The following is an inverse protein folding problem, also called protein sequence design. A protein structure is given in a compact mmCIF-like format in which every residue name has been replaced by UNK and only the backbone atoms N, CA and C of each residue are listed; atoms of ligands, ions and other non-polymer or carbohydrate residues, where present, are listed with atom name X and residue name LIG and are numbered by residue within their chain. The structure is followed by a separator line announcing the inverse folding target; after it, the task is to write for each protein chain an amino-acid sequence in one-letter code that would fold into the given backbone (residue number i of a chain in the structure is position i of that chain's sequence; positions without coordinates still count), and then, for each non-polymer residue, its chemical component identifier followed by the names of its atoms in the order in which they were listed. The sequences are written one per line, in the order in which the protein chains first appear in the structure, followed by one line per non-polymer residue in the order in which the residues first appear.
data_IF_712735435299
#
_entry.id   IF_712735435299
#
_cell.length_a   1.000
_cell.length_b   1.000
_cell.length_c   1.000
_cell.angle_alpha   90.00
_cell.angle_beta   90.00
_cell.angle_gamma   90.00
#
_symmetry.space_group_name_H-M   'P 1'
#
loop_
_entity.id
_entity.type
_entity.pdbx_description
1 polymer ?
#
# COMPACT_ATOMS: atom_id res chain seq x y z
N UNK A 1 -4.42 6.93 -6.82
CA UNK A 1 -5.12 6.66 -6.54
C UNK A 1 -4.93 5.59 -5.04
N UNK A 2 -4.16 5.69 -4.17
CA UNK A 2 -3.35 5.09 -3.51
C UNK A 2 -4.54 3.83 -2.37
N UNK A 3 -3.89 2.58 -2.13
CA UNK A 3 -4.64 1.65 -1.35
C UNK A 3 -5.45 2.17 -0.25
N UNK A 4 -5.59 3.31 -0.16
CA UNK A 4 -6.22 3.67 1.15
C UNK A 4 -7.96 3.83 0.86
N UNK A 5 -8.65 4.01 -0.52
CA UNK A 5 -9.63 4.09 -1.10
C UNK A 5 -10.06 2.45 -1.26
N UNK A 6 -9.07 2.08 -1.57
CA UNK A 6 -9.70 0.26 -1.78
C UNK A 6 -9.76 -0.49 0.00
N UNK A 7 -8.96 -0.01 0.59
CA UNK A 7 -9.24 -0.09 2.11
C UNK A 7 -10.70 0.37 2.78
N UNK A 8 -10.56 1.71 2.36
CA UNK A 8 -12.27 2.37 2.75
C UNK A 8 -13.13 1.74 1.72
N UNK A 9 -13.27 1.11 0.62
CA UNK A 9 -14.45 0.52 0.42
C UNK A 9 -14.40 -0.50 0.43
N UNK A 10 -13.27 -1.77 0.79
CA UNK A 10 -13.23 -2.90 1.37
C UNK A 10 -14.44 -3.37 2.32
N UNK A 11 -13.68 -1.64 3.84
CA UNK A 11 -14.37 -1.72 4.72
C UNK A 11 -15.68 -1.00 4.52
N UNK A 12 -16.01 -0.73 4.02
CA UNK A 12 -17.56 -0.32 3.74
C UNK A 12 -18.27 -1.45 3.26
N UNK A 13 -17.85 -2.17 2.30
CA UNK A 13 -18.51 -3.52 1.74
C UNK A 13 -18.46 -4.81 2.89
N UNK A 14 -17.59 -4.48 3.52
CA UNK A 14 -17.69 -5.69 4.71
C UNK A 14 -18.66 -5.09 5.66
N UNK A 15 -18.08 -4.02 6.37
CA UNK A 15 -19.22 -3.51 7.19
C UNK A 15 -20.89 -3.63 6.47
N UNK A 16 -21.26 -3.35 5.79
CA UNK A 16 -22.55 -3.76 4.48
C UNK A 16 -22.88 -5.09 4.48
N UNK A 17 -22.01 -5.46 4.79
CA UNK A 17 -22.09 -7.31 4.65
C UNK A 17 -22.70 -7.96 6.45
N UNK A 18 -22.05 -7.66 6.85
CA UNK A 18 -21.88 -7.66 8.46
C UNK A 18 -23.37 -7.24 8.88
N UNK A 19 -23.30 -6.35 8.40
CA UNK A 19 -24.74 -5.39 9.18
C UNK A 19 -26.10 -6.32 8.92
N UNK A 20 -26.06 -7.42 8.08
CA UNK A 20 -27.23 -7.93 7.16
C UNK A 20 -27.21 -9.37 8.89
N UNK A 21 -26.61 -9.81 9.43
CA UNK A 21 -26.49 -10.71 10.37
C UNK A 21 -26.51 -10.21 11.50
N UNK A 22 -25.98 -8.90 12.15
CA UNK A 22 -26.38 -8.03 13.53
C UNK A 22 -27.62 -8.05 13.37
N UNK A 23 -28.22 -9.48 14.05
CA UNK A 23 -29.80 -8.96 14.85
C UNK A 23 -29.45 -7.56 15.87
N UNK A 24 -30.50 -6.83 15.67
CA UNK A 24 -30.69 -5.96 16.59
C UNK A 24 -29.79 -5.79 17.75
N UNK A 25 -29.07 -5.01 17.77
CA UNK A 25 -28.62 -4.44 18.83
C UNK A 25 -28.89 -3.11 19.03
N UNK A 26 -29.79 -2.26 19.99
CA UNK A 26 -30.35 -1.24 20.36
C UNK A 26 -28.91 -0.50 20.44
N UNK A 27 -29.44 0.78 19.44
CA UNK A 27 -28.30 1.59 19.57
C UNK A 27 -28.30 2.37 20.62
N UNK A 28 -27.37 2.40 21.65
CA UNK A 28 -27.64 3.63 22.30
C UNK A 28 -26.96 4.91 22.37
N UNK A 29 -27.64 6.00 22.67
CA UNK A 29 -27.34 7.40 22.26
C UNK A 29 -26.21 7.90 21.97
N UNK A 30 -26.02 8.98 21.17
CA UNK A 30 -24.62 9.11 20.58
C UNK A 30 -24.57 10.42 21.50
N UNK A 31 -23.58 10.69 22.19
CA UNK A 31 -23.04 11.81 22.85
C UNK A 31 -23.39 13.24 22.59
N UNK A 32 -24.32 14.10 23.06
CA UNK A 32 -24.53 15.08 22.48
C UNK A 32 -23.43 16.21 22.59
N UNK A 33 -23.32 17.28 21.96
CA UNK A 33 -22.04 18.35 21.58
C UNK A 33 -21.65 18.89 22.92
N UNK A 34 -22.84 19.34 23.88
CA UNK A 34 -22.19 19.79 25.11
C UNK A 34 -21.60 18.55 26.07
N UNK A 35 -21.91 17.45 25.77
CA UNK A 35 -21.23 16.50 26.61
C UNK A 35 -19.90 16.22 26.41
N UNK A 36 -19.85 16.08 24.85
CA UNK A 36 -18.43 16.40 24.63
C UNK A 36 -17.79 17.83 24.78
N UNK A 37 -17.83 18.35 24.69
CA UNK A 37 -17.23 19.90 25.52
C UNK A 37 -16.75 19.49 27.09
N UNK A 38 -17.43 19.05 27.50
CA UNK A 38 -16.60 18.82 29.20
C UNK A 38 -16.08 17.53 28.99
N UNK A 39 -16.41 16.61 28.08
CA UNK A 39 -14.74 15.77 27.72
C UNK A 39 -13.70 16.33 27.60
N UNK A 40 -13.25 17.25 26.86
CA UNK A 40 -12.67 18.14 26.64
C UNK A 40 -11.93 19.06 27.87
N UNK A 41 -12.64 19.44 28.99
CA UNK A 41 -12.51 20.06 29.73
C UNK A 41 -12.17 18.83 30.83
N UNK A 42 -12.56 17.94 30.93
CA UNK A 42 -11.68 16.72 31.72
C UNK A 42 -10.26 16.50 31.53
N UNK A 43 -9.41 17.01 32.51
CA UNK A 43 -7.81 16.84 31.76
C UNK A 43 -7.60 15.42 31.95
N UNK A 44 -7.62 14.88 30.35
CA UNK A 44 -6.98 13.72 30.53
C UNK A 44 -5.41 13.90 30.58
N UNK A 45 -5.14 12.71 31.57
CA UNK A 45 -3.48 12.92 31.45
C UNK A 45 -2.95 12.50 30.55
N UNK A 46 -1.91 13.10 29.27
CA UNK A 46 -1.08 12.85 28.85
C UNK A 46 0.05 11.70 29.40
N UNK A 47 0.17 10.39 29.33
CA UNK A 47 1.10 9.12 29.61
C UNK A 47 1.44 8.52 28.59
N UNK A 48 2.80 9.12 28.78
CA UNK A 48 4.02 8.57 27.81
C UNK A 48 4.52 7.28 28.59
N UNK A 49 4.07 6.20 27.75
CA UNK A 49 5.12 4.75 28.08
C UNK A 49 6.05 4.94 28.08
N UNK A 50 6.71 4.81 29.08
CA UNK A 50 8.00 4.26 28.94
C UNK A 50 7.85 2.69 29.87
N UNK A 51 8.13 2.31 28.70
CA UNK A 51 8.59 0.87 28.28
C UNK A 51 9.71 0.29 29.62
N UNK A 52 9.25 -0.07 30.99
CA UNK A 52 9.84 -0.79 31.95
C UNK A 52 9.88 -1.53 31.63
N UNK A 53 11.01 -2.81 31.48
CA UNK A 53 11.11 -4.19 31.91
C UNK A 53 11.39 -4.31 33.37
N UNK A 54 10.27 -5.46 33.83
CA UNK A 54 10.48 -6.21 34.96
C UNK A 54 9.27 -7.09 35.20
N UNK A 55 10.14 -8.87 34.85
CA UNK A 55 9.47 -9.93 35.59
C UNK A 55 8.56 -9.80 36.67
N UNK A 56 7.38 -10.38 36.86
CA UNK A 56 7.20 -11.03 37.84
C UNK A 56 5.40 -11.90 37.76
N UNK A 57 5.17 -13.31 37.82
CA UNK A 57 4.14 -13.62 38.19
C UNK A 57 3.53 -13.33 39.46
N UNK A 58 1.70 -13.16 39.41
CA UNK A 58 0.93 -14.29 39.98
C UNK A 58 -0.41 -13.97 39.57
N UNK A 59 -0.97 -14.88 39.34
CA UNK A 59 -2.56 -15.15 39.47
C UNK A 59 -3.30 -15.12 41.17
N UNK A 60 -4.42 -14.10 41.31
CA UNK A 60 -5.34 -14.46 42.18
C UNK A 60 -6.55 -14.21 42.36
N UNK A 61 -7.60 -15.49 42.55
CA UNK A 61 -8.52 -14.92 42.57
C UNK A 61 -8.96 -14.17 43.62
N UNK A 62 -10.15 -13.45 43.55
CA UNK A 62 -10.84 -13.29 45.46
C UNK A 62 -12.18 -12.82 44.63
N UNK A 63 -13.36 -13.22 45.60
CA UNK A 63 -14.48 -13.39 45.95
C UNK A 63 -15.15 -12.22 46.51
N UNK A 64 -16.15 -11.59 45.72
CA UNK A 64 -16.34 -10.22 46.43
C UNK A 64 -17.53 -10.36 47.95
N UNK A 65 -16.82 -9.74 49.16
CA UNK A 65 -18.06 -9.35 50.00
C UNK A 65 -17.20 -8.24 50.75
N UNK A 66 -17.17 -6.72 51.08
CA UNK A 66 -17.06 -6.12 51.54
C UNK A 66 -15.94 -5.04 51.23
N UNK A 67 -16.48 -3.89 51.78
CA UNK A 67 -16.11 -2.77 51.44
C UNK A 67 -14.30 -2.40 51.76
N UNK A 68 -13.19 -2.41 50.87
CA UNK A 68 -12.16 -2.29 50.31
C UNK A 68 -11.22 -1.23 50.56
N UNK A 69 -10.67 0.08 50.73
CA UNK A 69 -10.20 0.99 49.62
C UNK A 69 -8.67 0.75 49.31
N UNK A 70 -9.00 -0.10 47.99
CA UNK A 70 -7.63 -0.67 47.44
C UNK A 70 -7.44 0.50 47.00
N UNK A 71 -5.67 0.84 47.45
CA UNK A 71 -4.87 1.44 46.57
C UNK A 71 -4.53 0.77 44.81
N UNK A 72 -4.96 1.01 44.05
CA UNK A 72 -5.32 0.89 42.90
C UNK A 72 -3.33 1.43 42.47
N UNK A 73 -2.63 0.19 41.77
CA UNK A 73 -1.86 0.74 40.71
C UNK A 73 -2.28 2.10 39.85
N UNK A 74 -0.86 2.91 39.34
CA UNK A 74 -1.70 3.72 38.14
C UNK A 74 -2.24 3.15 36.92
N UNK A 75 -1.55 2.02 36.61
CA UNK A 75 -2.13 1.10 35.80
C UNK A 75 -3.69 0.74 35.45
N UNK A 76 -4.41 0.56 37.24
CA UNK A 76 -5.46 0.39 37.05
C UNK A 76 -6.53 1.37 37.27
N UNK A 77 -6.07 2.27 38.18
CA UNK A 77 -6.60 3.54 38.17
C UNK A 77 -6.93 4.52 37.02
N UNK A 78 -6.24 3.99 35.97
CA UNK A 78 -6.35 4.52 34.09
C UNK A 78 -7.40 3.68 33.42
N UNK A 79 -7.59 2.00 34.06
CA UNK A 79 -8.47 1.26 33.96
C UNK A 79 -9.57 1.99 34.34
N UNK A 80 -10.15 1.87 35.25
CA UNK A 80 -11.26 2.27 35.91
C UNK A 80 -11.34 3.76 35.50
N UNK A 81 -10.73 4.70 35.32
CA UNK A 81 -10.73 5.89 34.69
C UNK A 81 -11.39 6.01 33.11
N UNK A 82 -10.54 4.92 32.69
CA UNK A 82 -10.79 5.29 31.08
C UNK A 82 -12.91 4.22 31.04
N UNK A 83 -12.94 3.08 32.13
CA UNK A 83 -13.95 2.61 32.18
C UNK A 83 -15.13 3.27 32.40
N UNK A 84 -14.78 4.26 33.17
CA UNK A 84 -16.14 5.07 34.14
C UNK A 84 -16.46 6.10 32.91
N UNK A 85 -15.32 7.24 32.14
CA UNK A 85 -15.49 8.14 30.91
C UNK A 85 -16.16 7.01 29.82
N UNK A 86 -15.70 5.72 29.70
CA UNK A 86 -16.49 4.78 28.11
C UNK A 86 -17.93 4.83 28.99
N UNK A 87 -18.75 4.91 30.43
CA UNK A 87 -19.59 4.31 30.84
C UNK A 87 -20.76 5.34 30.43
N UNK A 88 -19.80 6.58 30.58
CA UNK A 88 -20.20 7.95 30.69
C UNK A 88 -20.55 8.73 29.44
N UNK A 89 -19.87 8.52 28.27
CA UNK A 89 -20.26 8.83 27.14
C UNK A 89 -19.92 8.40 25.70
N UNK A 90 -20.17 6.71 26.44
CA UNK A 90 -19.77 5.77 25.20
C UNK A 90 -18.35 5.60 24.29
N UNK A 91 -18.42 3.86 24.14
CA UNK A 91 -16.99 3.95 23.77
C UNK A 91 -16.40 4.74 22.57
N UNK A 92 -17.36 4.81 21.46
CA UNK A 92 -17.58 6.00 20.25
C UNK A 92 -17.10 7.54 20.97
N UNK A 93 -17.70 7.96 21.57
CA UNK A 93 -17.50 9.37 21.91
C UNK A 93 -15.89 9.28 22.21
N UNK A 94 -15.74 8.45 23.34
CA UNK A 94 -14.07 8.45 23.90
C UNK A 94 -12.95 8.34 22.44
N UNK A 95 -13.51 7.30 21.95
CA UNK A 95 -12.49 7.40 20.91
C UNK A 95 -12.41 8.33 19.83
N UNK A 96 -13.45 9.07 19.73
CA UNK A 96 -13.44 9.79 18.88
C UNK A 96 -12.15 11.48 19.25
N UNK A 97 -12.64 11.89 20.55
CA UNK A 97 -11.83 12.76 21.01
C UNK A 97 -10.39 12.61 21.11
N UNK A 98 -10.15 11.56 21.82
CA UNK A 98 -9.19 10.73 21.78
C UNK A 98 -8.25 10.76 20.69
N UNK A 99 -8.53 9.70 19.51
CA UNK A 99 -7.41 9.49 18.48
C UNK A 99 -8.60 9.77 17.06
N UNK A 100 -10.05 9.90 17.16
CA UNK A 100 -10.76 10.43 15.83
C UNK A 100 -10.69 12.02 15.43
N UNK A 101 -10.36 12.38 16.20
CA UNK A 101 -10.42 13.98 15.80
C UNK A 101 -8.87 13.92 15.01
N UNK A 102 -8.85 15.15 13.74
CA UNK A 102 -7.65 15.82 13.30
C UNK A 102 -6.62 16.52 14.29
N UNK A 103 -7.22 17.10 15.27
CA UNK A 103 -6.46 17.87 15.88
C UNK A 103 -5.71 16.77 17.19
N UNK A 104 -5.83 15.55 17.25
CA UNK A 104 -5.15 14.48 18.20
C UNK A 104 -4.20 13.79 17.42
N UNK A 105 -3.97 14.10 16.19
CA UNK A 105 -2.84 13.31 15.70
C UNK A 105 -0.89 13.02 16.48
N UNK A 106 -1.30 14.06 17.13
CA UNK A 106 0.58 13.79 18.02
C UNK A 106 0.09 13.19 19.51
N UNK A 107 -1.06 12.24 19.51
CA UNK A 107 -1.26 11.57 20.84
C UNK A 107 -0.83 10.39 20.23
N UNK A 108 -0.81 9.37 21.59
CA UNK A 108 -0.52 8.05 21.47
C UNK A 108 -1.65 7.12 20.87
N UNK A 109 -1.62 6.39 19.83
CA UNK A 109 -2.99 5.41 19.89
C UNK A 109 -3.41 4.52 20.93
N UNK A 110 -4.64 4.56 20.84
CA UNK A 110 -5.35 3.75 21.98
C UNK A 110 -5.78 2.28 21.43
N UNK A 111 -4.77 1.58 21.20
CA UNK A 111 -4.93 0.17 20.89
C UNK A 111 -6.08 -0.46 21.91
N UNK A 112 -6.27 -0.24 22.92
CA UNK A 112 -6.96 -1.43 23.58
C UNK A 112 -8.30 -0.99 23.32
N UNK A 113 -8.82 0.66 23.41
CA UNK A 113 -10.01 0.96 23.29
C UNK A 113 -10.53 0.86 21.67
N UNK A 114 -9.46 0.66 20.55
CA UNK A 114 -9.97 0.30 19.16
C UNK A 114 -10.37 -1.32 19.32
N UNK A 115 -9.65 -1.88 19.99
CA UNK A 115 -10.15 -3.33 20.10
C UNK A 115 -11.37 -3.48 20.59
N UNK A 116 -11.75 -2.75 21.53
CA UNK A 116 -13.10 -3.20 22.56
C UNK A 116 -14.31 -2.66 21.38
N UNK A 117 -13.93 -1.50 20.34
CA UNK A 117 -14.87 -1.02 19.78
C UNK A 117 -15.25 -2.04 18.23
N UNK A 118 -13.89 -2.22 17.81
CA UNK A 118 -13.97 -2.73 16.14
C UNK A 118 -13.73 -4.38 16.31
N UNK A 119 -12.91 -5.08 17.42
CA UNK A 119 -12.68 -5.88 17.11
C UNK A 119 -10.91 -6.25 16.86
N UNK A 120 -10.41 -7.41 17.21
CA UNK A 120 -9.13 -7.73 16.44
C UNK A 120 -8.41 -7.22 15.99
N UNK A 121 -9.09 -8.08 14.60
CA UNK A 121 -8.98 -7.57 13.19
C UNK A 121 -8.62 -6.23 12.80
N UNK A 122 -8.96 -5.64 13.55
CA UNK A 122 -8.74 -4.18 12.65
C UNK A 122 -7.59 -3.19 13.61
N UNK A 123 -7.59 -3.61 15.34
CA UNK A 123 -6.43 -3.43 16.35
C UNK A 123 -5.18 -3.76 15.43
N UNK A 124 -4.69 -5.18 14.89
CA UNK A 124 -4.10 -5.03 13.86
C UNK A 124 -3.51 -4.33 13.05
N UNK A 125 -4.11 -3.93 11.96
CA UNK A 125 -4.26 -2.81 11.14
C UNK A 125 -3.64 -1.68 11.89
N UNK A 126 -4.40 -1.09 12.83
CA UNK A 126 -4.07 0.21 13.10
C UNK A 126 -2.84 0.35 14.23
N UNK A 127 -2.32 -1.02 14.71
CA UNK A 127 -1.19 -1.00 15.20
C UNK A 127 0.02 -1.36 14.58
N UNK A 128 -0.53 -1.60 13.04
CA UNK A 128 0.62 -1.65 12.03
C UNK A 128 1.11 -0.34 11.29
N UNK A 129 0.06 0.07 11.05
CA UNK A 129 -0.04 1.81 10.70
C UNK A 129 0.60 2.61 11.66
N UNK A 130 0.44 2.30 12.75
CA UNK A 130 1.17 3.37 13.59
C UNK A 130 2.53 2.91 13.80
N UNK A 131 2.84 1.54 13.80
CA UNK A 131 4.49 1.13 14.16
C UNK A 131 5.14 1.74 12.64
N UNK A 132 4.26 1.56 11.45
CA UNK A 132 5.66 1.46 10.18
C UNK A 132 5.23 3.35 10.00
N UNK A 133 4.46 4.23 10.52
CA UNK A 133 4.44 5.92 10.36
C UNK A 133 5.40 6.23 10.90
N UNK A 134 5.54 5.63 12.43
CA UNK A 134 6.86 5.56 13.00
C UNK A 134 8.29 5.28 12.77
N UNK A 135 8.49 4.29 11.51
CA UNK A 135 9.54 4.17 11.39
C UNK A 135 9.88 4.49 10.37
N UNK A 136 8.81 5.45 9.31
CA UNK A 136 9.03 6.35 8.09
C UNK A 136 9.87 7.86 8.40
N UNK A 137 9.36 7.90 10.07
CA UNK A 137 10.43 9.15 10.10
C UNK A 137 11.88 9.00 10.06
N UNK A 138 12.42 8.07 9.89
CA UNK A 138 14.24 7.87 9.80
C UNK A 138 14.59 7.96 7.76
N UNK A 139 13.17 7.60 7.71
CA UNK A 139 13.77 7.70 5.99
C UNK A 139 12.86 8.44 5.21
N UNK A 140 12.51 9.45 5.90
CA UNK A 140 11.89 10.95 5.81
C UNK A 140 12.94 11.90 6.05
N UNK A 141 13.46 11.74 7.20
CA UNK A 141 14.45 12.85 6.92
C UNK A 141 15.89 12.22 6.58
N UNK A 142 16.26 11.45 6.42
CA UNK A 142 17.74 10.81 5.54
C UNK A 142 16.76 11.56 4.13
N UNK A 143 15.89 11.26 3.49
CA UNK A 143 15.47 11.76 2.47
C UNK A 143 15.72 12.99 2.28
N UNK A 144 15.01 13.93 2.95
CA UNK A 144 14.67 15.49 3.50
C UNK A 144 16.22 16.14 3.14
N UNK A 145 17.65 15.26 3.89
CA UNK A 145 18.69 15.65 3.96
C UNK A 145 19.71 15.76 2.34
N UNK A 146 19.29 14.41 1.74
CA UNK A 146 19.46 14.04 0.31
C UNK A 146 18.95 15.05 -0.38
N UNK A 147 17.60 15.70 -0.40
CA UNK A 147 17.18 16.47 -1.40
C UNK A 147 17.50 17.61 -0.97
N UNK A 148 18.00 18.14 -0.13
CA UNK A 148 18.26 19.75 0.48
C UNK A 148 19.45 19.72 0.07
N UNK A 149 21.12 18.51 0.18
CA UNK A 149 21.91 18.66 -0.40
C UNK A 149 22.21 18.70 -2.10
N UNK A 150 21.32 18.09 -2.36
CA UNK A 150 20.51 18.22 -4.05
C UNK A 150 20.61 19.54 -4.49
N UNK A 151 19.89 20.09 -3.86
CA UNK A 151 19.49 21.39 -3.67
C UNK A 151 20.40 22.50 -3.56
N UNK A 152 21.39 22.46 -2.86
CA UNK A 152 22.52 22.82 -2.53
C UNK A 152 23.05 23.06 -3.46
N UNK A 153 23.63 22.01 -4.35
CA UNK A 153 25.29 21.77 -5.21
C UNK A 153 24.92 21.35 -6.39
N UNK A 154 23.27 22.18 -7.21
CA UNK A 154 22.92 21.46 -8.89
C UNK A 154 23.80 22.25 -9.37
N UNK A 155 23.87 24.13 -8.51
CA UNK A 155 24.34 24.83 -9.57
C UNK A 155 26.11 24.75 -9.44
N UNK A 156 26.96 24.80 -10.48
CA UNK A 156 28.10 25.09 -9.79
C UNK A 156 29.29 23.60 -9.91
N UNK A 157 28.48 22.56 -10.55
CA UNK A 157 29.38 21.34 -10.49
C UNK A 157 29.60 21.50 -11.92
N UNK A 158 31.47 21.07 -12.02
CA UNK A 158 32.10 21.15 -13.55
C UNK A 158 31.75 20.10 -14.34
N UNK A 159 30.81 18.69 -14.27
CA UNK A 159 30.15 18.33 -15.20
C UNK A 159 29.30 18.99 -15.97
N UNK A 160 28.64 19.63 -15.29
CA UNK A 160 26.98 20.28 -15.84
C UNK A 160 27.74 21.80 -16.36
N UNK A 161 28.69 22.46 -16.08
CA UNK A 161 29.35 23.47 -16.63
C UNK A 161 30.22 23.18 -17.43
N UNK A 162 30.68 22.28 -18.01
CA UNK A 162 31.43 21.45 -19.65
C UNK A 162 29.85 21.33 -20.04
N UNK A 163 28.88 20.46 -19.79
CA UNK A 163 27.66 20.37 -20.91
C UNK A 163 26.91 21.88 -21.13
N UNK A 164 26.93 22.70 -20.19
CA UNK A 164 26.29 23.93 -20.31
C UNK A 164 27.18 25.19 -21.68
N UNK A 165 28.21 24.76 -21.17
CA UNK A 165 29.44 25.34 -21.91
C UNK A 165 29.68 24.69 -23.38
N UNK A 166 29.59 23.35 -23.88
CA UNK A 166 29.65 22.64 -24.64
C UNK A 166 29.09 23.24 -26.16
N UNK A 167 29.89 22.89 -27.26
CA UNK A 167 29.23 23.25 -28.54
C UNK A 167 29.44 21.64 -29.41
N UNK A 168 28.81 20.82 -28.46
CA UNK A 168 28.74 19.80 -29.16
C UNK A 168 27.51 19.79 -30.09
N UNK A 169 27.25 19.47 -30.96
CA UNK A 169 25.83 19.12 -31.93
C UNK A 169 25.41 17.61 -31.89
N UNK A 170 24.16 17.19 -31.59
CA UNK A 170 24.05 16.07 -31.58
C UNK A 170 23.10 15.49 -32.23
N UNK A 171 22.71 14.36 -33.00
CA UNK A 171 22.08 13.70 -33.93
C UNK A 171 20.50 14.06 -33.22
N UNK A 172 19.85 14.53 -34.28
CA UNK A 172 18.13 14.39 -33.93
C UNK A 172 17.63 13.25 -33.97
N UNK A 173 16.32 13.05 -33.30
CA UNK A 173 15.65 11.83 -32.74
C UNK A 173 14.77 11.06 -33.97
N UNK A 174 14.67 11.43 -35.20
CA UNK A 174 14.86 11.47 -36.54
C UNK A 174 15.85 11.57 -37.90
N UNK A 175 15.90 10.28 -38.49
CA UNK A 175 16.74 10.45 -39.87
C UNK A 175 16.70 12.17 -39.82
N UNK A 176 15.09 12.35 -40.71
CA UNK A 176 15.15 13.95 -41.06
C UNK A 176 14.82 14.77 -39.93
N UNK A 177 15.32 14.40 -39.08
CA UNK A 177 15.23 15.31 -37.74
C UNK A 177 16.45 17.02 -37.94
N UNK A 178 16.18 18.00 -37.58
CA UNK A 178 17.85 18.79 -37.69
C UNK A 178 18.09 18.45 -36.36
N UNK A 179 19.74 18.57 -36.63
CA UNK A 179 20.26 18.67 -35.10
C UNK A 179 20.39 19.44 -34.28
N UNK A 180 20.36 19.12 -32.32
CA UNK A 180 20.17 20.16 -31.67
C UNK A 180 21.48 20.21 -30.77
N UNK A 181 21.88 21.24 -30.32
CA UNK A 181 22.90 21.53 -29.40
C UNK A 181 22.76 20.79 -27.91
N UNK A 182 23.88 20.84 -27.67
CA UNK A 182 24.04 20.08 -26.21
C UNK A 182 24.08 20.70 -25.05
N UNK A 183 24.35 22.04 -25.38
CA UNK A 183 23.63 22.96 -24.03
C UNK A 183 22.55 23.14 -23.77
N UNK A 184 21.95 23.14 -25.05
CA UNK A 184 20.11 22.89 -24.32
C UNK A 184 19.48 22.43 -23.76
N UNK A 185 19.77 21.30 -23.40
CA UNK A 185 19.74 20.26 -22.29
C UNK A 185 20.31 20.72 -20.79
N UNK A 186 21.17 21.81 -20.56
CA UNK A 186 21.34 22.12 -19.65
C UNK A 186 21.19 21.89 -18.27
N UNK A 187 19.57 22.87 -18.63
CA UNK A 187 18.74 23.53 -16.94
C UNK A 187 18.14 21.71 -16.42
N UNK A 188 18.10 20.97 -17.44
CA UNK A 188 17.27 19.53 -16.97
C UNK A 188 18.44 18.66 -16.61
N UNK A 189 19.69 18.77 -16.73
CA UNK A 189 21.01 17.90 -16.63
C UNK A 189 21.23 18.29 -15.08
N UNK A 190 21.03 19.81 -14.58
CA UNK A 190 21.18 20.15 -13.39
C UNK A 190 19.81 19.65 -12.65
N UNK A 191 18.69 19.60 -12.89
CA UNK A 191 17.52 19.15 -11.90
C UNK A 191 17.95 17.77 -11.93
N UNK A 192 18.17 16.85 -12.90
CA UNK A 192 18.45 15.43 -12.37
C UNK A 192 19.33 15.33 -11.57
N UNK A 193 20.46 16.02 -11.41
CA UNK A 193 20.99 16.08 -10.29
C UNK A 193 20.83 15.92 -8.81
N UNK A 194 19.25 16.68 -8.61
CA UNK A 194 18.89 16.98 -7.39
C UNK A 194 18.36 15.27 -7.21
N UNK A 195 18.44 14.77 -7.67
CA UNK A 195 17.58 13.15 -7.75
C UNK A 195 18.76 12.38 -7.70
N UNK A 196 19.73 12.34 -8.63
CA UNK A 196 20.73 11.51 -8.93
C UNK A 196 22.00 12.40 -8.62
N UNK A 197 22.41 12.46 -7.10
CA UNK A 197 23.70 12.59 -5.87
C UNK A 197 24.15 11.87 -5.49
N UNK A 198 25.61 11.61 -5.15
CA UNK A 198 26.44 10.97 -4.32
C UNK A 198 25.67 10.33 -2.78
N UNK A 199 24.76 10.95 -2.35
CA UNK A 199 24.12 10.94 -0.95
C UNK A 199 23.10 9.84 -1.56
N UNK A 200 22.79 10.11 -2.90
CA UNK A 200 21.25 8.47 -2.85
C UNK A 200 21.74 7.38 -3.07
N UNK A 201 22.99 7.19 -3.37
CA UNK A 201 22.86 5.99 -3.40
C UNK A 201 23.21 5.12 -2.03
N UNK A 202 24.06 6.04 -0.91
CA UNK A 202 23.96 6.04 0.44
C UNK A 202 22.13 5.87 1.09
N UNK A 203 21.71 6.55 0.45
CA UNK A 203 20.18 6.23 1.33
C UNK A 203 19.54 5.09 0.49
N UNK A 204 19.86 4.36 -0.33
CA UNK A 204 19.67 3.04 -1.15
C UNK A 204 19.56 2.24 -0.47
N UNK A 205 21.14 1.80 0.38
CA UNK A 205 21.59 1.18 1.02
C UNK A 205 20.82 1.49 2.43
N UNK A 206 20.79 2.46 2.76
CA UNK A 206 20.30 2.50 4.20
C UNK A 206 18.56 2.02 3.97
N UNK A 207 18.28 2.36 2.93
CA UNK A 207 16.60 1.65 2.87
C UNK A 207 16.49 0.37 2.88
N UNK A 208 17.18 -0.31 2.14
CA UNK A 208 17.35 -2.11 2.19
C UNK A 208 17.61 -2.55 3.20
N UNK A 209 18.27 -2.03 4.35
CA UNK A 209 18.49 -2.44 5.65
C UNK A 209 16.91 -2.06 6.18
N UNK A 210 16.57 -0.60 6.34
CA UNK A 210 15.59 -0.58 7.01
C UNK A 210 14.29 -0.91 7.06
N UNK A 211 13.79 -1.32 5.66
CA UNK A 211 13.03 -2.45 5.04
C UNK A 211 13.20 -3.95 5.94
N UNK A 212 14.17 -4.72 6.16
CA UNK A 212 14.84 -5.67 6.81
C UNK A 212 14.41 -5.39 8.32
N UNK A 213 14.94 -4.60 8.81
CA UNK A 213 14.74 -4.11 10.53
C UNK A 213 13.53 -3.64 10.71
N UNK A 214 12.60 -2.95 10.02
CA UNK A 214 11.23 -2.73 9.95
C UNK A 214 10.22 -4.05 10.30
N UNK A 215 10.53 -4.99 9.14
CA UNK A 215 9.61 -6.10 8.67
C UNK A 215 10.41 -6.72 10.19
N UNK A 216 11.18 -7.13 10.31
CA UNK A 216 11.32 -8.17 12.00
C UNK A 216 10.83 -7.28 12.74
N UNK A 217 11.13 -6.30 12.75
CA UNK A 217 10.65 -5.18 14.49
C UNK A 217 8.65 -5.30 14.15
N UNK A 218 8.37 -5.47 12.97
CA UNK A 218 7.02 -5.53 13.19
C UNK A 218 6.37 -7.03 13.24
N UNK A 219 7.25 -8.24 13.04
CA UNK A 219 6.63 -9.54 13.54
C UNK A 219 7.26 -9.36 14.68
N UNK A 220 7.91 -9.09 15.76
CA UNK A 220 7.85 -8.95 17.19
C UNK A 220 6.78 -8.61 17.48
N UNK A 221 6.62 -7.39 16.99
CA UNK A 221 5.02 -6.52 17.42
C UNK A 221 4.03 -7.18 17.44
N UNK A 222 4.00 -7.96 16.55
CA UNK A 222 2.95 -8.76 15.94
C UNK A 222 2.43 -10.10 16.97
N UNK A 223 3.79 -10.58 17.47
CA UNK A 223 3.55 -11.55 18.41
C UNK A 223 3.48 -11.32 19.77
N UNK A 224 4.06 -10.25 20.11
CA UNK A 224 3.34 -9.29 21.45
C UNK A 224 2.11 -9.34 21.25
N UNK A 225 1.58 -8.12 20.53
CA UNK A 225 0.23 -8.47 20.15
C UNK A 225 -0.97 -9.40 20.19
N UNK A 226 -0.36 -10.39 19.23
CA UNK A 226 -1.31 -11.54 19.96
C UNK A 226 -1.21 -12.43 20.84
N UNK A 227 -0.29 -12.19 21.81
CA UNK A 227 -0.13 -12.72 23.35
C UNK A 227 -0.79 -12.07 23.72
N UNK A 228 -0.76 -10.94 23.81
CA UNK A 228 -1.51 -9.93 24.96
C UNK A 228 -2.94 -9.80 24.82
N UNK A 229 -3.52 -10.22 23.44
CA UNK A 229 -4.47 -10.23 22.72
C UNK A 229 -5.24 -11.93 23.09
N UNK A 230 -4.79 -13.04 22.90
CA UNK A 230 -4.63 -13.96 23.18
C UNK A 230 -5.22 -14.72 22.54
N UNK A 231 -4.81 -14.23 21.25
CA UNK A 231 -5.11 -14.99 19.63
C UNK A 231 -4.02 -15.45 18.69
N UNK A 232 -2.98 -15.74 19.09
CA UNK A 232 -2.39 -17.07 18.56
C UNK A 232 -2.89 -18.08 18.01
N UNK A 233 -3.68 -19.09 18.39
CA UNK A 233 -4.09 -20.14 18.10
C UNK A 233 -5.61 -19.89 17.86
N UNK A 234 -6.24 -18.54 17.26
CA UNK A 234 -7.32 -18.59 16.29
C UNK A 234 -7.39 -19.17 14.88
N UNK A 235 -6.52 -19.03 14.29
CA UNK A 235 -6.70 -19.82 12.99
C UNK A 235 -6.68 -21.17 13.14
N UNK A 236 -6.58 -21.67 13.73
CA UNK A 236 -6.75 -23.38 13.96
C UNK A 236 -8.31 -23.87 14.68
N UNK A 237 -8.76 -22.59 15.21
CA UNK A 237 -10.19 -23.09 15.60
C UNK A 237 -11.07 -22.20 14.90
N UNK A 238 -10.96 -21.86 13.74
CA UNK A 238 -11.68 -21.19 12.82
C UNK A 238 -12.60 -22.31 12.54
N UNK A 239 -14.13 -21.29 12.21
CA UNK A 239 -14.89 -22.53 11.70
C UNK A 239 -15.05 -22.76 9.87
N UNK A 240 -16.13 -23.27 9.17
CA UNK A 240 -15.81 -23.74 8.03
C UNK A 240 -16.63 -22.66 7.74
N UNK A 241 -16.64 -22.35 6.37
CA UNK A 241 -17.28 -21.18 5.84
C UNK A 241 -18.92 -21.38 5.69
N UNK A 242 -19.53 -20.66 5.68
CA UNK A 242 -21.13 -21.28 5.36
C UNK A 242 -21.42 -21.57 3.83
N UNK A 243 -20.71 -21.09 2.82
CA UNK A 243 -20.90 -21.21 1.09
C UNK A 243 -20.23 -22.97 1.07
N UNK A 244 -19.16 -23.17 1.51
CA UNK A 244 -18.30 -24.50 1.73
C UNK A 244 -19.33 -25.60 2.51
N UNK A 245 -20.00 -25.11 3.13
CA UNK A 245 -20.82 -26.21 4.12
C UNK A 245 -22.39 -26.59 2.70
N UNK A 246 -22.56 -25.66 2.53
CA UNK A 246 -24.10 -25.26 1.92
C UNK A 246 -23.83 -26.19 0.54
N UNK A 247 -22.30 -26.52 0.22
CA UNK A 247 -22.45 -26.74 -1.20
C UNK A 247 -23.53 -28.44 -1.04
N UNK A 248 -22.84 -29.01 -2.15
CA UNK A 248 -23.51 -30.87 -1.69
C UNK A 248 -21.52 -31.45 -1.99
N UNK A 249 -21.88 -32.34 -0.93
CA UNK A 249 -20.41 -33.12 -1.15
C UNK A 249 -20.13 -34.25 -0.49
N UNK A 250 -18.74 -34.83 -0.58
CA UNK A 250 -18.72 -36.11 0.53
C UNK A 250 -18.13 -36.06 1.88
N UNK A 251 -18.95 -36.53 2.57
CA UNK A 251 -18.06 -36.59 4.07
C UNK A 251 -17.11 -37.17 4.24
N UNK A 252 -16.38 -36.80 5.43
CA UNK A 252 -15.28 -37.61 5.13
C UNK A 252 -14.96 -37.66 7.19
N UNK A 253 -15.04 -38.51 7.63
CA UNK A 253 -14.54 -38.39 9.18
C UNK A 253 -12.88 -37.80 9.11
N UNK A 254 -12.45 -36.39 10.14
CA UNK A 254 -11.25 -36.15 10.10
C UNK A 254 -10.43 -37.14 11.12
N UNK A 255 -9.21 -37.51 10.38
CA UNK A 255 -8.55 -38.41 11.25
C UNK A 255 -8.00 -37.41 12.72
N UNK A 256 -7.86 -36.11 12.30
CA UNK A 256 -7.51 -35.96 13.94
C UNK A 256 -8.47 -35.30 15.19
N UNK A 257 -9.44 -34.79 14.09
CA UNK A 257 -10.41 -34.07 15.76
C UNK A 257 -10.91 -35.37 15.53
N UNK A 258 -11.73 -36.19 15.04
CA UNK A 258 -12.61 -37.64 14.68
C UNK A 258 -13.69 -37.27 14.42
N UNK A 259 -13.99 -35.94 14.02
CA UNK A 259 -15.15 -35.48 13.52
C UNK A 259 -15.69 -35.72 11.95
N UNK A 260 -17.15 -35.92 11.89
CA UNK A 260 -17.39 -36.02 10.37
C UNK A 260 -17.52 -34.71 9.57
N UNK A 261 -16.62 -34.33 9.23
CA UNK A 261 -16.85 -32.44 7.85
C UNK A 261 -16.99 -33.11 6.62
N UNK A 262 -17.45 -32.42 5.72
CA UNK A 262 -17.15 -32.26 4.42
C UNK A 262 -15.60 -31.99 3.43
N UNK A 263 -15.79 -33.05 3.18
CA UNK A 263 -14.68 -33.32 2.16
C UNK A 263 -14.78 -32.73 0.98
N UNK A 264 -13.45 -31.98 0.39
CA UNK A 264 -13.45 -31.74 -0.98
C UNK A 264 -11.88 -32.06 -1.79
N UNK A 265 -12.48 -32.69 -2.92
CA UNK A 265 -11.24 -33.40 -3.71
C UNK A 265 -10.05 -33.00 -4.34
N UNK A 266 -9.08 -33.55 -3.45
CA UNK A 266 -7.83 -32.40 -3.51
C UNK A 266 -7.78 -32.12 -5.62
N UNK A 267 -7.82 -33.30 -5.80
CA UNK A 267 -7.14 -33.35 -7.61
C UNK A 267 -8.37 -32.09 -8.35
N UNK A 268 -9.55 -31.81 -8.00
CA UNK A 268 -10.23 -31.07 -8.72
C UNK A 268 -9.84 -29.69 -8.05
N UNK A 269 -9.80 -29.88 -6.71
CA UNK A 269 -9.04 -28.42 -5.87
C UNK A 269 -7.50 -27.83 -7.03
N UNK A 270 -6.62 -29.10 -7.26
CA UNK A 270 -5.65 -28.24 -7.96
C UNK A 270 -5.66 -28.07 -9.62
N UNK A 271 -6.83 -28.24 -10.36
CA UNK A 271 -7.00 -28.55 -11.64
C UNK A 271 -7.92 -26.75 -11.34
N UNK A 272 -8.45 -26.67 -10.25
CA UNK A 272 -9.50 -24.95 -10.04
C UNK A 272 -8.26 -24.10 -9.77
N UNK A 273 -7.37 -24.63 -9.02
CA UNK A 273 -6.32 -23.21 -8.84
C UNK A 273 -5.55 -23.51 -9.94
N UNK A 274 -4.78 -24.73 -10.66
CA UNK A 274 -4.45 -24.11 -11.98
C UNK A 274 -5.20 -22.95 -13.09
N UNK A 275 -6.76 -23.18 -13.48
CA UNK A 275 -7.25 -22.60 -14.01
C UNK A 275 -7.58 -21.33 -13.23
N UNK A 276 -7.51 -20.79 -12.46
CA UNK A 276 -7.63 -19.97 -11.81
C UNK A 276 -6.09 -18.74 -11.77
N UNK A 277 -4.76 -19.50 -11.38
CA UNK A 277 -3.69 -18.80 -11.54
C UNK A 277 -3.54 -18.75 -13.22
N UNK A 278 -3.72 -19.76 -13.98
CA UNK A 278 -3.48 -19.06 -15.50
C UNK A 278 -4.76 -18.07 -15.62
N UNK A 279 -5.65 -17.54 -15.22
CA UNK A 279 -6.37 -16.59 -15.52
C UNK A 279 -5.49 -15.28 -15.06
N UNK A 280 -5.18 -15.40 -13.87
CA UNK A 280 -4.85 -13.91 -13.20
C UNK A 280 -3.45 -13.84 -14.31
N UNK A 281 -3.08 -14.41 -14.58
CA UNK A 281 -1.41 -14.13 -15.52
C UNK A 281 -1.78 -14.00 -16.61
N UNK A 282 -2.50 -14.43 -17.79
CA UNK A 282 -3.45 -13.66 -18.61
C UNK A 282 -4.18 -12.35 -18.48
N UNK A 283 -4.37 -11.90 -17.42
CA UNK A 283 -4.88 -10.65 -16.92
C UNK A 283 -3.78 -9.84 -16.97
N UNK A 284 -2.26 -10.27 -16.06
CA UNK A 284 -1.72 -9.39 -16.10
C UNK A 284 -0.75 -9.54 -17.14
N UNK A 285 -0.51 -10.68 -17.95
CA UNK A 285 0.10 -10.51 -19.59
C UNK A 285 -0.94 -9.27 -20.31
N UNK A 286 -2.11 -9.14 -20.16
CA UNK A 286 -2.89 -7.69 -20.71
C UNK A 286 -2.62 -6.38 -20.38
N UNK A 287 -2.29 -6.24 -19.16
CA UNK A 287 -1.89 -5.29 -18.46
C UNK A 287 -0.27 -5.26 -19.38
N UNK A 288 0.58 -5.83 -19.24
CA UNK A 288 1.74 -5.53 -20.31
C UNK A 288 1.91 -5.48 -21.80
N UNK A 289 0.75 -5.72 -22.21
CA UNK A 289 0.52 -5.89 -23.57
C UNK A 289 0.16 -4.36 -23.71
N UNK A 290 -1.33 -4.19 -22.83
CA UNK A 290 -1.91 -2.30 -22.96
C UNK A 290 -0.50 -1.08 -22.49
N UNK A 291 0.27 -2.01 -21.55
CA UNK A 291 1.52 -1.20 -22.07
C UNK A 291 2.22 -0.90 -22.68
N UNK A 292 2.96 -1.95 -23.76
CA UNK A 292 3.43 -1.46 -24.98
C UNK A 292 2.74 -1.02 -25.93
N UNK A 293 1.01 -1.25 -25.92
CA UNK A 293 0.50 -0.78 -26.59
C UNK A 293 0.58 1.55 -26.54
N UNK A 294 0.59 1.51 -25.08
CA UNK A 294 0.62 2.70 -24.80
C UNK A 294 2.24 3.43 -25.33
N UNK A 295 3.06 2.97 -25.51
CA UNK A 295 4.47 3.33 -25.69
C UNK A 295 4.23 3.49 -27.47
N UNK A 296 3.74 2.01 -28.21
CA UNK A 296 3.90 2.28 -29.36
C UNK A 296 3.07 3.59 -29.91
N UNK A 297 1.66 4.05 -29.07
CA UNK A 297 1.16 4.54 -29.23
C UNK A 297 1.85 6.10 -29.22
N UNK A 298 2.45 6.63 -28.38
CA UNK A 298 3.57 7.91 -27.85
C UNK A 298 4.45 7.49 -29.40
N UNK A 299 5.38 6.67 -29.43
CA UNK A 299 6.26 6.44 -30.78
C UNK A 299 5.42 7.08 -32.18
N UNK A 300 4.45 6.54 -32.10
CA UNK A 300 3.52 7.04 -33.17
C UNK A 300 3.09 8.48 -33.32
N UNK A 301 2.28 8.87 -32.24
CA UNK A 301 1.68 10.30 -32.02
C UNK A 301 3.08 11.37 -31.89
N UNK A 302 4.24 10.47 -31.86
CA UNK A 302 5.11 11.69 -31.56
C UNK A 302 6.25 12.00 -33.01
N UNK A 303 6.54 10.50 -33.95
CA UNK A 303 6.67 10.91 -35.15
C UNK A 303 5.59 11.71 -36.33
N UNK A 304 4.48 11.25 -35.97
CA UNK A 304 3.33 11.80 -36.58
C UNK A 304 3.29 13.90 -36.38
N UNK A 305 3.20 14.27 -35.17
CA UNK A 305 3.43 15.75 -34.86
C UNK A 305 4.99 15.67 -35.88
N UNK A 306 5.89 15.13 -35.92
CA UNK A 306 7.25 16.02 -36.22
C UNK A 306 6.92 15.74 -38.03
N UNK A 307 6.43 15.10 -38.29
CA UNK A 307 6.16 15.15 -40.09
C UNK A 307 5.53 15.81 -40.60
N UNK A 308 4.40 16.05 -39.91
CA UNK A 308 3.46 17.64 -39.83
C UNK A 308 3.93 19.24 -39.63
N UNK A 309 5.20 19.20 -38.75
CA UNK A 309 5.94 20.11 -38.45
C UNK A 309 7.19 20.13 -39.48
N UNK A 310 7.74 21.76 -39.33
CA UNK A 310 9.77 22.02 -40.05
C UNK A 310 10.39 20.91 -39.21
N UNK A 311 10.15 20.63 -38.60
CA UNK A 311 11.25 19.83 -37.65
C UNK A 311 12.12 21.18 -36.72
N UNK A 312 11.52 21.64 -36.58
CA UNK A 312 12.27 22.87 -35.80
C UNK A 312 12.27 22.30 -33.72
N UNK A 313 13.48 22.94 -33.30
CA UNK A 313 13.87 22.16 -31.84
C UNK A 313 12.87 22.58 -31.14
N UNK A 314 12.02 23.62 -31.17
CA UNK A 314 11.09 24.22 -30.59
C UNK A 314 9.55 22.94 -30.39
N UNK A 315 9.50 22.37 -31.42
CA UNK A 315 8.34 21.69 -32.86
C UNK A 315 8.67 20.35 -31.87
N UNK A 316 9.92 20.08 -31.57
CA UNK A 316 10.18 18.56 -31.02
C UNK A 316 9.72 18.74 -29.36
N UNK A 317 9.65 19.35 -28.97
CA UNK A 317 9.76 19.99 -27.32
C UNK A 317 8.20 19.82 -27.27
N UNK A 318 7.47 20.40 -28.11
CA UNK A 318 5.94 20.42 -27.79
C UNK A 318 5.87 18.63 -28.26
N UNK A 319 5.99 18.12 -29.13
CA UNK A 319 5.40 17.23 -29.74
C UNK A 319 5.84 16.13 -28.34
N UNK A 320 7.00 16.28 -28.19
CA UNK A 320 7.02 15.28 -27.19
C UNK A 320 6.65 15.39 -25.71
N UNK A 321 6.46 16.56 -25.81
CA UNK A 321 5.41 17.13 -24.08
C UNK A 321 3.97 16.54 -24.82
N UNK A 322 2.93 16.97 -25.96
CA UNK A 322 2.07 16.41 -26.24
C UNK A 322 1.91 14.95 -26.38
N UNK A 323 2.67 14.13 -27.03
CA UNK A 323 2.91 13.12 -26.76
C UNK A 323 3.18 11.94 -25.74
N UNK A 324 3.60 12.60 -24.84
CA UNK A 324 4.36 11.91 -23.23
C UNK A 324 2.88 12.40 -22.48
N UNK A 325 2.35 13.07 -22.46
CA UNK A 325 1.22 13.76 -21.46
C UNK A 325 -0.32 12.85 -21.97
N UNK A 326 0.16 13.09 -23.20
CA UNK A 326 -1.57 11.77 -23.65
C UNK A 326 -1.44 10.47 -23.16
N UNK A 327 0.15 9.47 -23.54
CA UNK A 327 0.26 8.58 -23.50
C UNK A 327 0.43 8.31 -21.93
N UNK A 328 0.55 8.85 -20.99
CA UNK A 328 0.15 9.02 -19.53
C UNK A 328 -1.06 9.03 -19.23
N UNK A 329 -2.15 10.15 -19.84
CA UNK A 329 -3.06 10.04 -19.17
C UNK A 329 -4.15 8.80 -20.18
N UNK A 330 -3.56 8.40 -21.19
CA UNK A 330 -4.28 6.47 -21.84
C UNK A 330 -4.07 6.05 -20.61
N UNK A 331 -2.53 5.55 -20.39
CA UNK A 331 -2.17 4.59 -19.37
C UNK A 331 -2.69 4.26 -18.32
N UNK A 332 -3.27 6.06 -17.27
CA UNK A 332 -3.77 5.93 -16.28
C UNK A 332 -4.89 5.61 -16.19
N UNK A 333 -5.86 5.97 -17.46
CA UNK A 333 -7.45 5.68 -17.86
C UNK A 333 -6.99 4.28 -17.64
N UNK A 334 -6.18 3.38 -18.28
CA UNK A 334 -5.93 1.63 -18.43
C UNK A 334 -5.98 1.22 -17.25
N UNK A 335 -5.02 1.86 -16.03
CA UNK A 335 -4.73 1.65 -14.54
C UNK A 335 -5.90 1.59 -14.25
N UNK A 336 -6.53 2.40 -14.07
CA UNK A 336 -8.04 3.06 -13.34
C UNK A 336 -8.96 1.70 -13.64
N UNK A 337 -9.20 1.78 -14.70
CA UNK A 337 -10.12 0.94 -14.99
C UNK A 337 -10.48 -0.47 -14.74
N UNK A 338 -8.63 -1.19 -14.90
CA UNK A 338 -8.41 -2.73 -14.90
C UNK A 338 -8.56 -2.89 -13.74
N UNK A 339 -8.17 -1.81 -12.46
CA UNK A 339 -7.90 -1.78 -11.08
C UNK A 339 -9.44 -1.74 -10.50
N UNK A 340 -10.52 -0.94 -11.20
CA UNK A 340 -12.05 -1.15 -11.46
C UNK A 340 -12.74 -2.97 -11.10
N UNK A 341 -12.27 -3.17 -12.17
CA UNK A 341 -12.96 -4.45 -12.76
C UNK A 341 -12.07 -5.75 -12.50
N UNK A 342 -10.92 -5.78 -12.17
CA UNK A 342 -10.17 -7.16 -11.32
C UNK A 342 -10.68 -7.64 -10.32
N UNK A 343 -10.55 -6.60 -8.99
CA UNK A 343 -11.18 -7.45 -7.86
C UNK A 343 -12.66 -7.87 -8.17
N UNK A 344 -13.53 -7.36 -8.49
CA UNK A 344 -14.57 -8.51 -9.20
C UNK A 344 -14.16 -9.60 -9.55
N UNK A 345 -13.60 -9.74 -10.96
CA UNK A 345 -13.13 -11.19 -11.38
C UNK A 345 -12.33 -11.74 -10.22
N UNK A 346 -11.78 -11.07 -9.58
CA UNK A 346 -10.55 -11.53 -8.46
C UNK A 346 -12.04 -12.99 -7.23
N UNK A 347 -12.59 -11.93 -7.19
CA UNK A 347 -13.76 -12.52 -6.24
C UNK A 347 -14.43 -13.52 -6.45
N UNK A 348 -14.86 -13.51 -8.12
CA UNK A 348 -15.47 -14.51 -8.70
C UNK A 348 -14.53 -15.74 -8.80
N UNK A 349 -13.51 -15.75 -9.37
CA UNK A 349 -12.69 -16.53 -9.30
C UNK A 349 -12.42 -16.90 -7.71
N UNK A 350 -12.22 -16.84 -6.70
CA UNK A 350 -11.77 -17.04 -5.54
C UNK A 350 -13.15 -17.78 -5.26
N UNK A 351 -14.39 -17.12 -5.22
CA UNK A 351 -15.21 -17.89 -4.86
C UNK A 351 -15.44 -19.46 -5.68
N UNK A 352 -14.91 -19.26 -6.36
CA UNK A 352 -15.08 -20.67 -7.37
C UNK A 352 -14.47 -21.65 -7.07
N UNK A 353 -13.00 -20.93 -6.67
CA UNK A 353 -12.29 -21.99 -5.87
C UNK A 353 -12.75 -22.79 -4.69
N UNK A 354 -13.52 -22.23 -3.96
CA UNK A 354 -14.13 -22.67 -2.88
C UNK A 354 -13.38 -23.55 -1.67
N UNK A 355 -12.63 -22.31 -1.38
CA UNK A 355 -11.85 -22.68 0.41
C UNK A 355 -12.86 -22.71 1.50
N UNK A 356 -12.01 -23.54 2.30
CA UNK A 356 -12.78 -24.54 3.63
C UNK A 356 -12.88 -23.65 4.43
N UNK A 357 -12.08 -22.39 4.61
CA UNK A 357 -12.22 -21.37 5.83
C UNK A 357 -11.97 -20.22 5.38
N UNK A 358 -12.44 -18.97 5.96
CA UNK A 358 -12.43 -17.69 5.12
C UNK A 358 -10.75 -17.14 5.41
N UNK A 359 -10.24 -17.63 6.54
CA UNK A 359 -8.44 -16.87 6.29
C UNK A 359 -8.16 -17.50 4.85
N UNK A 360 -8.07 -18.31 4.60
CA UNK A 360 -7.67 -19.24 3.31
C UNK A 360 -8.54 -18.44 2.29
N UNK A 361 -9.33 -18.14 2.13
CA UNK A 361 -9.90 -17.47 0.62
C UNK A 361 -9.70 -16.20 1.31
N UNK A 362 -9.89 -15.24 2.20
CA UNK A 362 -8.86 -13.92 2.37
C UNK A 362 -7.46 -13.85 2.04
N UNK A 363 -6.45 -15.13 2.27
CA UNK A 363 -5.24 -15.26 1.29
C UNK A 363 -5.03 -15.12 0.20
N UNK A 364 -5.86 -16.00 -0.17
CA UNK A 364 -6.28 -16.13 -1.72
C UNK A 364 -6.40 -15.08 -2.58
N UNK A 365 -7.17 -14.19 -1.86
CA UNK A 365 -8.15 -13.00 -2.58
C UNK A 365 -7.30 -12.38 -2.34
N UNK A 366 -6.94 -11.97 -1.51
CA UNK A 366 -5.28 -10.73 -1.31
C UNK A 366 -4.65 -11.14 -1.88
N UNK A 367 -3.56 -12.39 -2.11
CA UNK A 367 -2.72 -12.94 -3.21
C UNK A 367 -2.84 -12.64 -4.43
N UNK A 368 -4.26 -12.61 -4.73
CA UNK A 368 -4.81 -12.47 -6.41
C UNK A 368 -4.88 -10.80 -6.85
N UNK A 369 -5.19 -9.91 -5.96
CA UNK A 369 -5.30 -8.61 -5.83
C UNK A 369 -3.86 -7.91 -6.11
N UNK A 370 -3.36 -8.67 -4.98
CA UNK A 370 -1.69 -7.75 -4.75
C UNK A 370 -1.14 -8.09 -6.21
N UNK A 371 -0.85 -9.51 -6.41
CA UNK A 371 -0.03 -9.55 -7.88
C UNK A 371 -0.41 -8.89 -9.17
N UNK A 372 -1.83 -8.72 -9.24
CA UNK A 372 -2.27 -7.76 -10.17
C UNK A 372 -2.05 -6.28 -10.36
N UNK A 373 -2.22 -5.70 -8.80
CA UNK A 373 -1.77 -4.23 -8.31
C UNK A 373 -0.48 -3.66 -8.62
N UNK A 374 -0.03 -5.02 -8.29
CA UNK A 374 1.69 -5.09 -8.56
C UNK A 374 2.20 -4.91 -10.05
N UNK A 375 1.70 -5.95 -10.71
CA UNK A 375 2.31 -5.71 -12.21
C UNK A 375 2.07 -4.36 -12.68
N UNK A 376 0.16 -4.05 -12.00
CA UNK A 376 -0.92 -2.87 -12.81
C UNK A 376 -0.09 -1.30 -12.72
N UNK A 377 0.49 -1.16 -11.35
CA UNK A 377 0.61 -0.16 -10.56
C UNK A 377 2.74 -0.26 -11.23
N UNK A 378 3.11 -1.13 -11.16
CA UNK A 378 4.59 -0.94 -11.40
C UNK A 378 5.36 -1.30 -12.60
N UNK A 379 4.61 -1.93 -13.08
CA UNK A 379 5.26 -2.11 -14.87
C UNK A 379 5.43 -0.81 -15.46
N UNK A 380 4.71 -0.15 -15.46
CA UNK A 380 5.64 1.29 -16.54
C UNK A 380 6.69 2.08 -15.57
N UNK A 381 6.85 1.70 -14.26
CA UNK A 381 8.29 2.06 -13.61
C UNK A 381 8.98 1.13 -13.83
N UNK A 382 8.71 0.18 -14.19
CA UNK A 382 10.08 -1.42 -14.26
C UNK A 382 10.48 -0.96 -15.90
N UNK A 383 9.66 -0.22 -16.79
CA UNK A 383 10.11 -0.26 -17.98
C UNK A 383 10.73 1.15 -18.62
N UNK A 384 10.46 2.16 -17.99
CA UNK A 384 10.87 3.25 -17.53
C UNK A 384 12.65 3.19 -16.80
N UNK A 385 12.55 2.35 -16.07
CA UNK A 385 13.72 2.29 -15.29
C UNK A 385 14.93 0.91 -16.12
N UNK A 386 14.43 0.29 -16.58
CA UNK A 386 15.13 -0.95 -17.47
C UNK A 386 15.27 -1.08 -18.83
N UNK A 387 14.15 -0.62 -19.19
CA UNK A 387 13.96 -1.02 -20.80
C UNK A 387 14.07 0.17 -21.40
N UNK A 388 13.64 1.11 -21.02
CA UNK A 388 13.75 2.80 -22.33
C UNK A 388 15.18 2.65 -22.32
N UNK A 389 15.33 3.26 -23.61
CA UNK A 389 16.79 3.11 -24.04
C UNK A 389 18.07 2.62 -24.11
N UNK A 390 17.99 1.48 -23.66
CA UNK A 390 18.80 0.18 -23.20
C UNK A 390 19.57 -0.19 -24.95
N UNK A 391 18.09 -0.59 -25.89
CA UNK A 391 18.64 -1.05 -27.07
C UNK A 391 18.80 0.04 -27.98
N UNK A 392 18.72 1.04 -28.28
CA UNK A 392 18.46 2.07 -29.54
C UNK A 392 19.66 2.10 -30.67
N UNK A 393 20.69 1.02 -30.42
CA UNK A 393 21.35 0.63 -31.64
C UNK A 393 22.53 1.92 -32.09
N UNK A 394 22.91 1.98 -32.84
CA UNK A 394 23.98 3.52 -33.27
C UNK A 394 23.10 3.94 -34.39
N UNK A 395 23.73 5.07 -34.56
CA UNK A 395 23.07 6.34 -35.97
C UNK A 395 23.53 5.57 -37.15
N UNK A 396 22.44 5.33 -37.96
CA UNK A 396 22.40 4.51 -39.36
C UNK A 396 22.25 3.36 -38.75
N UNK A 397 21.89 2.39 -38.08
CA UNK A 397 21.99 0.60 -37.71
C UNK A 397 21.29 0.45 -36.69
N UNK A 398 19.65 1.22 -36.29
CA UNK A 398 19.29 1.59 -35.45
C UNK A 398 17.99 -0.11 -35.51
N UNK A 399 18.28 -0.54 -34.11
CA UNK A 399 17.38 -1.55 -33.80
C UNK A 399 15.74 -1.04 -34.01
N UNK A 400 15.02 -1.67 -34.87
CA UNK A 400 13.32 -1.37 -35.15
C UNK A 400 13.09 -2.68 -34.40
N UNK A 401 12.30 -2.24 -33.22
CA UNK A 401 10.82 -3.26 -32.78
C UNK A 401 9.75 -2.89 -33.53
N UNK A 402 9.18 -4.33 -33.96
CA UNK A 402 7.96 -3.95 -34.93
C UNK A 402 7.93 -3.12 -36.41
N UNK A 403 9.05 -2.93 -36.87
CA UNK A 403 9.21 -2.35 -38.39
C UNK A 403 9.14 -0.41 -37.61
N UNK A 404 8.85 -0.08 -36.36
CA UNK A 404 8.87 1.05 -35.55
C UNK A 404 10.78 1.39 -34.55
N UNK A 405 11.21 2.59 -35.12
CA UNK A 405 12.28 2.95 -34.46
C UNK A 405 11.78 2.93 -32.04
N UNK A 406 13.12 2.02 -32.14
CA UNK A 406 13.23 1.93 -30.43
C UNK A 406 13.02 3.63 -29.72
N UNK A 407 12.07 3.16 -28.99
CA UNK A 407 11.91 4.57 -28.01
C UNK A 407 13.01 4.89 -27.00
N UNK A 408 13.40 6.65 -27.81
CA UNK A 408 14.40 7.45 -27.19
C UNK A 408 13.87 7.78 -26.04
N UNK A 409 15.05 8.35 -24.99
CA UNK A 409 15.22 9.43 -24.11
C UNK A 409 14.74 10.75 -24.61
N UNK A 410 13.39 11.43 -23.82
CA UNK A 410 13.65 12.71 -24.31
C UNK A 410 14.75 13.09 -24.24
N UNK A 411 14.92 14.17 -24.88
CA UNK A 411 16.26 15.29 -25.09
C UNK A 411 15.64 16.50 -24.03
N UNK A 412 16.39 15.62 -22.56
CA UNK A 412 16.29 16.90 -21.66
C UNK A 412 16.54 18.30 -22.16
#
# INVERSE_FOLDING_TARGET
LTFQEYGDLAVATYAARENRNARRFEFEEVANEAELSDLRKAHVPNVTHRYGARHGRQRQHYQLDGDIDVELTPAEQHAVFGDALVQKYGVRGVLYELWGRFGAWRNHQPLQLVRRYFGEKFVFYFAFLGSYTAWLLLPSLLGLITLFYGLGNFRGRQDAEDLCNSNITVCGACSSCNKWELKDSCLSYQVLYIFDNEFTVAFAWIMSIWATLFHDSWLRREAELAYDYEVDDAQDLEPQRPQFEAQHGVYQRNPVTGVVEKYYPKQLRYMKYSVTVSTVLVVCACVIIALVGTIVYRLAVYISLLEAGDGTQREQTEASLVASSTAAVINLVFILLLSLIYPYLAIFLTNWENHKTESAYERHLTFKVFLFNAVNLYSSLFYVAFFQSRDIGVPGNYDRFLGYEADRCPTY
#
